data_IF_056861850887
#
_entry.id   IF_056861850887
#
_cell.length_a   1.000
_cell.length_b   1.000
_cell.length_c   1.000
_cell.angle_alpha   90.00
_cell.angle_beta   90.00
_cell.angle_gamma   90.00
#
_symmetry.space_group_name_H-M   'P 1'
#
loop_
_entity.id
_entity.type
_entity.pdbx_description
1 polymer ?
#
# COMPACT_ATOMS: atom_id res chain seq x y z
N UNK A 1 10.32 3.04 -23.13
CA UNK A 1 9.21 1.87 -21.89
C UNK A 1 8.12 2.36 -21.69
N UNK A 2 7.32 1.22 -22.16
CA UNK A 2 6.01 1.78 -22.19
C UNK A 2 4.89 0.42 -22.05
N UNK A 3 4.09 0.63 -21.14
CA UNK A 3 2.94 -0.20 -21.14
C UNK A 3 3.87 -1.30 -20.05
N UNK A 4 4.04 -1.42 -19.26
CA UNK A 4 5.24 -2.14 -18.26
C UNK A 4 4.95 -1.81 -16.66
N UNK A 5 4.66 -2.89 -16.15
CA UNK A 5 4.43 -3.36 -14.47
C UNK A 5 6.48 -3.58 -14.21
N UNK A 6 6.80 -2.82 -12.62
CA UNK A 6 7.86 -3.08 -12.10
C UNK A 6 7.57 -3.43 -11.07
N UNK A 7 6.68 -4.81 -10.19
CA UNK A 7 6.52 -4.72 -8.98
C UNK A 7 7.08 -6.00 -8.00
N UNK A 8 7.40 -5.75 -7.15
CA UNK A 8 7.54 -7.11 -5.82
C UNK A 8 9.31 -7.15 -5.69
N UNK A 9 9.83 -6.51 -6.22
CA UNK A 9 11.41 -6.47 -7.06
C UNK A 9 12.36 -5.77 -5.29
N UNK A 10 13.65 -6.82 -4.97
CA UNK A 10 14.39 -6.49 -3.57
C UNK A 10 15.36 -6.28 -4.34
N UNK A 11 16.00 -5.02 -3.80
CA UNK A 11 17.54 -4.63 -3.90
C UNK A 11 18.50 -4.23 -2.61
N UNK A 12 19.51 -5.23 -2.41
CA UNK A 12 20.62 -4.99 -1.61
C UNK A 12 21.26 -3.48 -1.61
N UNK A 13 20.68 -2.42 -1.64
CA UNK A 13 21.66 -0.85 -2.12
C UNK A 13 20.27 -0.51 -2.56
N UNK A 14 20.92 0.37 -3.39
CA UNK A 14 19.37 1.43 -4.11
C UNK A 14 18.71 1.21 -4.94
N UNK A 15 17.41 1.80 -5.55
CA UNK A 15 16.30 1.12 -5.91
C UNK A 15 15.91 -0.04 -6.54
N UNK A 16 14.76 -0.48 -5.95
CA UNK A 16 13.99 -2.05 -5.46
C UNK A 16 13.62 -2.03 -6.83
N UNK A 17 12.76 -0.92 -7.45
CA UNK A 17 12.09 -1.00 -8.92
C UNK A 17 13.50 -0.49 -10.01
N UNK A 18 13.23 0.45 -10.11
CA UNK A 18 14.30 1.08 -10.99
C UNK A 18 15.99 2.08 -11.11
N UNK A 19 16.56 1.34 -11.57
CA UNK A 19 17.85 2.45 -11.26
C UNK A 19 18.22 3.09 -12.40
N UNK A 20 18.53 4.15 -12.56
CA UNK A 20 18.84 5.06 -13.82
C UNK A 20 20.19 5.80 -13.90
N UNK A 21 21.60 5.89 -14.04
CA UNK A 21 22.68 6.29 -14.03
C UNK A 21 22.87 7.04 -15.57
N UNK A 22 23.18 8.55 -15.63
CA UNK A 22 23.10 9.30 -16.42
C UNK A 22 22.37 8.73 -18.18
N UNK A 23 21.16 8.50 -17.64
CA UNK A 23 20.24 7.24 -18.47
C UNK A 23 19.28 9.06 -18.53
N UNK A 24 18.18 9.27 -19.74
CA UNK A 24 17.30 10.18 -19.74
C UNK A 24 16.27 9.27 -20.85
N UNK A 25 15.55 7.80 -19.87
CA UNK A 25 14.36 7.50 -21.12
C UNK A 25 13.16 8.24 -21.00
N UNK A 26 12.41 7.63 -21.68
CA UNK A 26 10.88 7.63 -22.02
C UNK A 26 10.11 6.82 -21.34
N UNK A 27 9.04 7.38 -20.19
CA UNK A 27 8.59 6.28 -19.64
C UNK A 27 6.80 6.53 -19.67
N UNK A 28 6.05 5.54 -20.31
CA UNK A 28 4.77 5.71 -20.34
C UNK A 28 3.71 4.89 -20.46
N UNK A 29 2.30 4.84 -19.34
CA UNK A 29 1.94 3.69 -18.91
C UNK A 29 2.67 3.02 -17.83
N UNK A 30 3.31 3.41 -17.06
CA UNK A 30 4.67 2.55 -16.08
C UNK A 30 4.21 2.25 -14.54
N UNK A 31 3.73 1.11 -14.08
CA UNK A 31 3.76 1.12 -12.79
C UNK A 31 4.51 0.58 -12.20
N UNK A 32 5.08 0.89 -11.18
CA UNK A 32 6.56 1.04 -10.04
C UNK A 32 5.91 0.54 -8.82
N UNK A 33 5.23 -1.04 -8.49
CA UNK A 33 5.08 -1.00 -6.85
C UNK A 33 5.71 -2.10 -5.93
N UNK A 34 5.33 -2.25 -4.93
CA UNK A 34 5.74 -3.10 -4.17
C UNK A 34 7.22 -3.09 -3.88
N UNK A 35 8.11 -2.40 -4.58
CA UNK A 35 9.23 -2.73 -4.71
C UNK A 35 10.18 -2.30 -3.49
N UNK A 36 11.29 -3.02 -3.01
CA UNK A 36 11.98 -2.42 -1.48
C UNK A 36 13.48 -2.25 -2.09
N UNK A 37 14.03 -0.86 -1.65
CA UNK A 37 15.52 -1.26 -1.54
C UNK A 37 15.89 -1.18 0.33
N UNK A 38 17.11 -1.74 0.10
CA UNK A 38 18.16 -1.56 1.96
C UNK A 38 18.46 -0.19 1.97
N UNK A 39 18.99 0.43 0.91
CA UNK A 39 18.94 1.66 1.16
C UNK A 39 18.12 2.81 0.71
N UNK A 40 18.43 3.65 -0.80
CA UNK A 40 17.46 4.42 -0.85
C UNK A 40 16.76 4.25 -2.45
N UNK A 41 15.27 5.40 -2.22
CA UNK A 41 15.06 5.16 -3.80
C UNK A 41 13.96 3.74 -3.62
N UNK A 42 13.15 3.06 -3.10
CA UNK A 42 12.76 1.90 -3.24
C UNK A 42 12.16 1.76 -4.07
N UNK A 43 11.12 2.64 -5.17
CA UNK A 43 10.52 2.64 -6.17
C UNK A 43 11.91 3.03 -7.41
N UNK A 44 12.77 4.12 -7.69
CA UNK A 44 13.66 4.77 -8.81
C UNK A 44 14.28 5.15 -7.76
N UNK A 45 16.00 5.12 -8.16
CA UNK A 45 17.21 5.83 -7.91
C UNK A 45 17.45 6.44 -9.06
N UNK A 46 17.57 7.74 -9.30
CA UNK A 46 17.85 8.52 -10.35
C UNK A 46 19.37 9.47 -10.47
N UNK A 47 21.02 9.48 -10.71
CA UNK A 47 21.65 10.18 -10.66
C UNK A 47 21.96 10.40 -11.84
N UNK A 48 22.20 11.75 -11.96
CA UNK A 48 22.29 12.42 -13.54
C UNK A 48 21.37 12.25 -14.32
N UNK A 49 20.22 12.03 -14.06
CA UNK A 49 19.15 11.16 -14.85
C UNK A 49 17.81 12.00 -15.26
N UNK A 50 17.38 12.57 -16.05
CA UNK A 50 15.84 13.24 -16.19
C UNK A 50 15.09 12.86 -17.55
N UNK A 51 14.71 11.48 -16.79
CA UNK A 51 13.54 10.67 -17.34
C UNK A 51 12.34 11.49 -17.68
N UNK A 52 11.62 11.56 -18.89
CA UNK A 52 10.34 12.15 -19.33
C UNK A 52 9.46 10.74 -18.88
N UNK A 53 8.47 11.08 -17.83
CA UNK A 53 7.27 10.29 -17.44
C UNK A 53 6.23 10.53 -17.76
N UNK A 54 4.95 9.80 -18.36
CA UNK A 54 3.43 9.81 -18.33
C UNK A 54 2.66 9.20 -18.11
N UNK A 55 1.70 9.24 -17.58
CA UNK A 55 0.81 7.92 -16.88
C UNK A 55 1.42 7.27 -16.03
N UNK A 56 2.04 7.79 -14.91
CA UNK A 56 3.30 6.85 -14.15
C UNK A 56 2.57 6.64 -12.95
N UNK A 57 2.10 5.20 -12.35
CA UNK A 57 1.90 5.44 -11.03
C UNK A 57 3.17 4.70 -10.48
N UNK A 58 3.47 5.41 -9.25
CA UNK A 58 4.68 5.19 -8.29
C UNK A 58 4.25 4.64 -6.69
N UNK A 59 3.44 3.53 -6.53
CA UNK A 59 3.15 3.27 -5.08
C UNK A 59 3.24 1.74 -4.40
N UNK A 60 3.38 1.81 -3.07
CA UNK A 60 3.40 1.10 -2.23
C UNK A 60 5.46 0.15 -2.23
N UNK A 61 6.15 1.64 -2.44
CA UNK A 61 7.78 0.80 -2.33
C UNK A 61 8.27 1.29 -1.94
N UNK A 62 9.22 0.71 -0.61
CA UNK A 62 9.56 1.36 0.47
C UNK A 62 11.22 1.64 0.26
N UNK A 63 11.59 1.67 1.13
CA UNK A 63 13.47 2.25 1.36
C UNK A 63 13.49 2.13 2.90
N UNK A 64 14.66 1.44 3.40
CA UNK A 64 15.45 1.90 4.55
C UNK A 64 15.77 3.23 5.01
N UNK A 65 16.31 3.56 4.44
CA UNK A 65 17.35 5.23 4.09
C UNK A 65 15.94 6.45 3.79
N UNK A 66 16.45 6.69 2.69
CA UNK A 66 15.58 7.65 1.85
C UNK A 66 14.43 7.09 1.00
N UNK A 67 13.41 7.96 0.88
CA UNK A 67 12.59 7.46 -0.04
C UNK A 67 12.18 6.15 -0.38
N UNK A 68 11.10 5.73 -0.16
CA UNK A 68 10.25 4.89 -0.86
C UNK A 68 9.56 5.32 -2.20
N UNK A 69 9.65 6.31 -2.48
CA UNK A 69 9.70 6.70 -3.70
C UNK A 69 10.17 6.84 -4.77
N UNK A 70 11.00 7.58 -4.75
CA UNK A 70 12.00 8.37 -5.87
C UNK A 70 13.38 9.17 -4.94
N UNK A 71 14.32 8.75 -5.29
CA UNK A 71 15.51 8.89 -4.79
C UNK A 71 16.50 10.15 -5.64
N UNK A 72 16.35 11.78 -5.76
CA UNK A 72 16.97 12.25 -7.12
C UNK A 72 18.44 13.01 -6.58
N UNK A 73 19.62 12.04 -7.32
CA UNK A 73 20.50 12.48 -7.23
C UNK A 73 21.04 13.38 -8.33
N UNK A 74 21.04 15.14 -8.35
CA UNK A 74 21.46 15.60 -9.57
C UNK A 74 20.35 15.13 -10.38
N UNK A 75 19.30 15.10 -10.52
CA UNK A 75 18.20 14.70 -11.04
C UNK A 75 17.09 15.41 -11.47
N UNK A 76 16.12 15.85 -12.38
CA UNK A 76 15.58 16.58 -12.61
C UNK A 76 14.21 16.07 -14.10
N UNK A 77 13.67 15.11 -13.52
CA UNK A 77 12.46 14.28 -14.12
C UNK A 77 11.34 15.25 -14.47
N UNK A 78 10.93 14.76 -15.56
CA UNK A 78 9.48 15.50 -15.56
C UNK A 78 8.83 14.02 -15.94
N UNK A 79 7.54 14.42 -14.74
CA UNK A 79 5.93 13.33 -14.77
C UNK A 79 5.49 14.75 -15.40
N UNK A 80 4.06 14.12 -15.84
CA UNK A 80 2.59 14.31 -15.99
C UNK A 80 1.75 13.29 -15.93
N UNK A 81 0.29 14.01 -15.70
CA UNK A 81 -0.63 12.93 -15.43
C UNK A 81 -0.01 11.83 -14.65
N UNK A 82 0.44 11.34 -13.50
CA UNK A 82 1.42 10.44 -12.94
C UNK A 82 0.36 9.90 -11.31
N UNK A 83 0.53 9.39 -10.85
CA UNK A 83 0.26 9.37 -9.35
C UNK A 83 1.48 8.84 -8.28
N UNK A 84 1.94 9.23 -7.16
CA UNK A 84 2.33 9.29 -6.39
C UNK A 84 2.07 8.86 -5.13
N UNK A 85 1.72 7.72 -4.87
CA UNK A 85 1.02 7.26 -3.25
C UNK A 85 1.54 6.12 -2.40
N UNK A 86 1.18 6.35 -1.06
CA UNK A 86 1.49 5.05 -0.14
C UNK A 86 2.96 4.02 -0.54
N UNK A 87 3.94 5.21 -0.69
CA UNK A 87 5.15 4.83 -0.88
C UNK A 87 5.68 4.89 1.01
N UNK A 88 7.05 4.20 1.31
CA UNK A 88 7.65 4.40 3.06
C UNK A 88 8.72 4.57 2.68
N UNK A 89 9.81 5.45 3.01
CA UNK A 89 9.19 7.17 3.23
C UNK A 89 8.63 7.68 2.17
N UNK A 90 7.67 8.37 2.33
CA UNK A 90 6.05 8.78 1.76
C UNK A 90 6.71 10.01 0.74
N UNK A 91 7.62 9.95 0.10
CA UNK A 91 8.66 11.12 -0.36
C UNK A 91 9.60 11.21 -1.33
N UNK A 92 9.29 12.24 -2.40
CA UNK A 92 10.66 12.35 -3.72
C UNK A 92 11.58 13.51 -2.52
N UNK A 93 12.92 12.22 -3.14
CA UNK A 93 14.12 12.84 -2.14
C UNK A 93 14.88 13.56 -2.92
N UNK A 94 15.59 14.76 -2.86
CA UNK A 94 16.11 15.79 -3.68
C UNK A 94 17.27 15.73 -3.04
N UNK A 95 18.67 15.37 -3.91
CA UNK A 95 20.20 15.54 -3.54
C UNK A 95 20.92 16.22 -4.34
N UNK A 96 20.59 17.49 -4.37
CA UNK A 96 21.49 18.50 -5.45
C UNK A 96 20.46 19.78 -5.94
N UNK A 97 20.49 20.60 -6.42
CA UNK A 97 19.58 21.67 -6.55
C UNK A 97 18.79 21.83 -7.91
N UNK A 98 18.75 20.75 -8.20
CA UNK A 98 18.21 20.20 -9.52
C UNK A 98 16.50 19.79 -9.14
N UNK A 99 15.38 20.57 -9.17
CA UNK A 99 13.95 20.05 -8.90
C UNK A 99 13.40 19.37 -9.94
N UNK A 100 12.34 18.68 -10.04
CA UNK A 100 11.65 17.73 -10.64
C UNK A 100 10.40 18.78 -11.32
N UNK A 101 9.81 18.44 -12.52
CA UNK A 101 8.87 19.46 -12.94
C UNK A 101 7.55 18.64 -12.82
N UNK A 102 6.69 18.47 -11.82
CA UNK A 102 4.92 17.67 -11.86
C UNK A 102 4.32 18.17 -12.24
N UNK A 103 3.52 17.97 -13.22
CA UNK A 103 2.01 18.44 -13.34
C UNK A 103 1.01 17.62 -13.47
N UNK A 104 -0.52 17.96 -13.64
CA UNK A 104 -1.35 17.44 -12.80
C UNK A 104 -1.31 15.68 -12.84
N UNK A 105 -0.98 15.90 -11.91
CA UNK A 105 -0.22 14.52 -10.63
C UNK A 105 -1.14 14.29 -9.65
N UNK A 106 -0.99 13.15 -8.99
CA UNK A 106 -1.37 13.21 -7.71
C UNK A 106 -0.34 12.50 -6.81
N UNK A 107 0.00 13.36 -5.98
CA UNK A 107 1.51 13.55 -4.80
C UNK A 107 0.58 13.08 -3.61
N UNK A 108 0.84 12.23 -3.03
CA UNK A 108 0.58 12.40 -1.74
C UNK A 108 1.75 13.16 -0.65
N UNK A 109 1.02 14.07 0.09
CA UNK A 109 2.01 15.38 0.78
C UNK A 109 2.40 16.46 0.04
N UNK A 110 1.65 16.42 -1.25
CA UNK A 110 1.03 17.56 -2.43
C UNK A 110 2.51 18.40 -3.00
N UNK A 111 2.28 18.67 -4.19
CA UNK A 111 3.75 18.74 -4.57
C UNK A 111 3.01 20.36 -5.62
N UNK A 112 3.88 21.29 -5.83
CA UNK A 112 3.40 22.53 -6.51
C UNK A 112 3.66 22.36 -8.15
N UNK A 113 2.51 22.82 -9.01
CA UNK A 113 2.74 22.36 -9.85
C UNK A 113 1.37 22.32 -10.70
N UNK A 114 1.34 23.07 -11.94
CA UNK A 114 -0.34 23.17 -12.81
C UNK A 114 -1.03 21.83 -12.66
N UNK A 115 -2.21 22.16 -12.45
CA UNK A 115 -3.12 20.57 -11.83
C UNK A 115 -2.94 19.03 -10.94
N UNK A 116 -2.04 19.52 -9.80
CA UNK A 116 -1.63 18.79 -9.65
C UNK A 116 -2.54 18.83 -8.18
N UNK A 117 -2.83 17.57 -7.54
CA UNK A 117 -3.42 17.14 -6.55
C UNK A 117 -3.24 16.46 -5.26
N UNK A 118 -3.49 16.34 -3.99
CA UNK A 118 -3.21 15.70 -2.88
C UNK A 118 -4.74 14.78 -2.47
N UNK A 119 -4.87 13.67 -2.97
CA UNK A 119 -6.31 13.45 -2.77
C UNK A 119 -5.78 11.96 -2.70
N UNK A 120 -6.36 11.37 -2.14
CA UNK A 120 -6.28 9.44 -1.99
C UNK A 120 -6.58 9.13 -3.04
N UNK A 121 -5.88 8.69 -4.10
CA UNK A 121 -6.07 8.02 -5.62
C UNK A 121 -7.60 6.75 -5.70
N UNK A 122 -8.01 6.32 -4.53
CA UNK A 122 -8.98 5.11 -4.40
C UNK A 122 -8.61 4.04 -5.32
N UNK A 123 -7.48 3.45 -5.30
CA UNK A 123 -7.27 2.08 -5.88
C UNK A 123 -7.64 0.98 -5.60
N UNK A 124 -7.94 0.47 -6.27
CA UNK A 124 -8.92 -1.04 -6.44
C UNK A 124 -8.71 -2.04 -5.17
N UNK A 125 -7.32 -2.38 -4.86
CA UNK A 125 -6.78 -3.22 -4.00
C UNK A 125 -5.65 -2.92 -4.18
N UNK A 126 -4.83 -2.36 -3.14
CA UNK A 126 -3.07 -2.21 -3.65
C UNK A 126 -2.66 -3.31 -2.69
N UNK A 127 -3.40 -3.80 -1.93
CA UNK A 127 -2.65 -4.57 -1.12
C UNK A 127 -2.92 -6.35 -1.51
N UNK A 128 -2.96 -6.11 -2.60
CA UNK A 128 -2.63 -7.56 -3.79
C UNK A 128 -2.20 -6.81 -4.77
N UNK A 129 -1.33 -5.78 -4.59
CA UNK A 129 -1.11 -5.35 -5.75
C UNK A 129 -2.05 -4.84 -7.48
N UNK A 130 -3.27 -4.42 -7.10
CA UNK A 130 -4.43 -3.86 -8.06
C UNK A 130 -4.24 -2.26 -7.54
N UNK A 131 -3.28 -1.60 -8.66
CA UNK A 131 -3.58 -0.05 -8.55
C UNK A 131 -4.39 0.52 -9.54
N UNK A 132 -5.20 0.15 -10.03
CA UNK A 132 -6.46 0.42 -11.35
C UNK A 132 -7.27 1.67 -10.14
N UNK A 133 -7.49 2.44 -10.74
CA UNK A 133 -8.57 3.54 -10.22
C UNK A 133 -9.99 2.85 -9.88
N UNK A 134 -10.42 2.91 -9.05
CA UNK A 134 -11.47 3.15 -8.94
C UNK A 134 -12.66 3.66 -9.67
N UNK A 135 -14.12 3.93 -10.06
CA UNK A 135 -14.64 4.86 -10.62
C UNK A 135 -14.98 6.26 -10.01
N UNK A 136 -14.62 5.74 -8.98
CA UNK A 136 -15.44 7.45 -8.19
C UNK A 136 -13.73 8.01 -7.57
N UNK A 137 -12.36 7.74 -8.13
CA UNK A 137 -11.11 8.13 -7.83
C UNK A 137 -11.18 9.80 -8.62
N UNK A 138 -10.31 10.20 -7.67
CA UNK A 138 -10.21 11.85 -7.76
C UNK A 138 -8.92 12.08 -9.11
N UNK A 139 -8.34 10.55 -9.12
CA UNK A 139 -7.86 10.80 -10.68
C UNK A 139 -8.03 10.68 -12.02
N UNK A 140 -9.57 10.51 -12.06
CA UNK A 140 -10.14 10.14 -13.20
C UNK A 140 -10.56 11.48 -14.49
N UNK A 141 -10.23 11.78 -15.20
CA UNK A 141 -10.20 12.92 -16.00
C UNK A 141 -9.98 14.18 -15.44
N UNK A 142 -9.07 14.32 -14.29
CA UNK A 142 -8.47 15.25 -13.59
C UNK A 142 -6.67 15.70 -14.28
N UNK A 143 -6.48 14.90 -15.18
CA UNK A 143 -4.98 15.05 -15.64
C UNK A 143 -5.34 15.94 -16.93
N UNK A 144 -4.02 16.23 -17.49
CA UNK A 144 -3.71 17.17 -18.72
C UNK A 144 -5.14 16.94 -19.53
N UNK A 145 -5.58 18.01 -20.65
CA UNK A 145 -6.58 17.86 -21.47
C UNK A 145 -7.79 16.34 -20.49
N UNK A 146 -8.04 16.63 -19.82
CA UNK A 146 -9.14 15.41 -19.01
C UNK A 146 -9.09 13.84 -19.31
N UNK A 147 -7.51 13.89 -19.24
CA UNK A 147 -6.92 12.32 -19.41
C UNK A 147 -6.86 12.00 -17.60
N UNK A 148 -7.03 10.79 -17.33
CA UNK A 148 -6.64 10.00 -16.63
C UNK A 148 -5.56 10.21 -15.60
N UNK A 149 -4.91 10.36 -14.46
CA UNK A 149 -3.91 10.16 -13.64
C UNK A 149 -3.48 8.76 -13.37
N UNK A 150 -2.21 7.91 -13.62
CA UNK A 150 -1.62 7.17 -13.37
C UNK A 150 -1.45 5.98 -14.42
N UNK A 151 -0.72 4.96 -14.63
CA UNK A 151 -0.20 3.86 -15.14
C UNK A 151 -1.85 2.98 -15.77
N UNK A 152 -2.64 2.57 -14.64
CA UNK A 152 -3.10 1.36 -15.31
C UNK A 152 -5.08 1.82 -15.15
N UNK A 153 -5.30 2.95 -15.46
CA UNK A 153 -6.45 3.43 -16.02
C UNK A 153 -7.59 2.67 -15.16
N UNK A 154 -9.03 3.17 -15.24
CA UNK A 154 -10.25 2.47 -14.55
C UNK A 154 -10.03 0.90 -14.76
N UNK A 155 -10.48 0.28 -13.30
CA UNK A 155 -10.43 -1.18 -12.99
C UNK A 155 -11.69 -1.77 -12.14
N UNK A 156 -11.95 -1.04 -11.00
CA UNK A 156 -13.10 -1.31 -10.24
C UNK A 156 -14.36 -0.74 -10.22
N UNK A 157 -15.43 -1.19 -10.59
CA UNK A 157 -16.32 -0.67 -10.12
C UNK A 157 -16.89 -0.26 -8.48
N UNK A 158 -17.26 0.92 -8.19
CA UNK A 158 -17.49 1.08 -6.93
C UNK A 158 -18.88 -0.47 -6.81
N UNK A 159 -18.66 -1.51 -6.39
CA UNK A 159 -19.97 -2.11 -5.52
C UNK A 159 -20.26 -1.16 -4.76
N UNK A 160 -21.11 -0.15 -5.16
CA UNK A 160 -22.33 0.15 -4.10
C UNK A 160 -23.10 -1.12 -4.12
N UNK A 161 -22.54 -1.27 -2.80
CA UNK A 161 -23.31 -2.91 -2.45
C UNK A 161 -24.77 -2.82 -2.17
N UNK A 162 -25.49 -2.51 -3.62
CA UNK A 162 -27.15 -3.10 -3.59
C UNK A 162 -27.19 -4.45 -4.61
N UNK A 163 -25.89 -4.75 -4.94
CA UNK A 163 -25.63 -6.27 -4.81
C UNK A 163 -25.31 -7.33 -3.60
N UNK A 164 -26.07 -7.63 -2.55
CA UNK A 164 -26.18 -8.57 -1.55
C UNK A 164 -25.57 -9.73 -2.71
N UNK A 165 -24.13 -10.12 -2.92
CA UNK A 165 -23.55 -11.64 -2.77
C UNK A 165 -22.78 -11.49 -4.09
N UNK A 166 -21.70 -10.87 -3.27
CA UNK A 166 -20.29 -12.07 -3.21
C UNK A 166 -19.98 -12.45 -2.20
N UNK A 167 -20.56 -13.00 -1.36
CA UNK A 167 -20.22 -13.24 -0.41
C UNK A 167 -18.82 -14.46 -0.46
N UNK A 168 -17.73 -14.01 0.17
CA UNK A 168 -16.42 -15.32 0.41
C UNK A 168 -17.10 -16.76 0.41
N UNK A 169 -16.36 -17.22 -0.22
CA UNK A 169 -16.70 -18.72 -1.20
C UNK A 169 -16.48 -19.47 0.26
N UNK A 170 -15.40 -19.36 0.87
CA UNK A 170 -14.59 -20.11 2.27
C UNK A 170 -14.22 -19.22 3.61
N UNK A 171 -14.34 -19.72 4.68
CA UNK A 171 -13.45 -19.18 5.78
C UNK A 171 -12.23 -18.73 5.81
N UNK A 172 -12.09 -17.63 6.01
CA UNK A 172 -10.66 -17.24 5.87
C UNK A 172 -9.72 -16.25 6.84
N UNK A 173 -8.49 -16.68 7.63
CA UNK A 173 -7.95 -15.53 8.09
C UNK A 173 -6.74 -15.25 7.60
N UNK A 174 -6.67 -14.14 7.73
CA UNK A 174 -5.42 -13.59 6.57
C UNK A 174 -3.99 -13.30 7.67
N UNK A 175 -2.91 -13.38 6.83
CA UNK A 175 -1.91 -12.30 7.62
C UNK A 175 -2.37 -11.15 8.35
N UNK A 176 -1.89 -10.87 9.32
CA UNK A 176 -2.22 -9.53 9.66
C UNK A 176 -0.79 -8.88 9.43
N UNK A 177 -1.30 -7.46 9.36
CA UNK A 177 -0.63 -6.27 8.29
C UNK A 177 -0.25 -5.08 9.16
N UNK A 178 0.11 -4.63 9.31
CA UNK A 178 1.79 -4.67 8.91
C UNK A 178 1.99 -6.18 10.09
N UNK A 179 3.39 -6.83 9.43
CA UNK A 179 3.76 -7.83 10.42
C UNK A 179 5.34 -7.81 9.65
N UNK A 180 6.43 -7.99 10.24
CA UNK A 180 6.29 -6.95 12.55
C UNK A 180 5.23 -5.79 12.02
N UNK A 181 5.04 -5.67 13.32
CA UNK A 181 3.88 -4.01 13.24
C UNK A 181 4.11 -3.16 15.15
N UNK A 182 4.24 -2.24 14.33
CA UNK A 182 4.33 -1.26 16.25
C UNK A 182 3.08 0.11 15.98
N UNK A 183 2.41 0.02 17.14
CA UNK A 183 2.02 -0.59 17.87
C UNK A 183 0.84 -1.41 17.37
N UNK A 184 0.63 -0.72 16.33
CA UNK A 184 -0.93 -1.36 15.46
C UNK A 184 -0.80 -2.28 14.26
N UNK A 185 -1.64 -3.24 13.93
CA UNK A 185 -1.83 -4.06 13.21
C UNK A 185 -3.53 -4.37 13.11
N UNK A 186 -3.29 -5.06 11.26
CA UNK A 186 -5.16 -4.95 11.33
C UNK A 186 -5.21 -6.52 10.84
N UNK A 187 -5.56 -7.06 11.20
CA UNK A 187 -6.19 -8.39 10.89
C UNK A 187 -7.89 -8.45 10.39
N UNK A 188 -7.73 -9.41 8.99
CA UNK A 188 -8.70 -9.39 7.79
C UNK A 188 -8.90 -10.88 7.89
N UNK A 189 -10.49 -11.47 7.78
CA UNK A 189 -11.01 -12.35 7.64
C UNK A 189 -12.53 -12.41 6.93
N UNK A 190 -12.36 -13.33 6.16
CA UNK A 190 -13.69 -13.97 5.46
C UNK A 190 -14.80 -14.89 6.38
N UNK A 191 -16.17 -14.13 5.91
CA UNK A 191 -17.00 -15.05 6.30
C UNK A 191 -18.31 -15.61 5.37
N UNK A 192 -18.01 -16.75 4.49
CA UNK A 192 -19.00 -17.17 3.96
C UNK A 192 -20.71 -17.01 4.03
N UNK A 193 -20.72 -17.61 5.01
CA UNK A 193 -22.13 -17.35 6.05
C UNK A 193 -22.45 -16.58 7.06
N UNK A 194 -23.52 -16.33 7.63
CA UNK A 194 -23.49 -15.61 8.91
C UNK A 194 -23.06 -17.01 10.47
N UNK A 195 -22.16 -16.23 11.76
CA UNK A 195 -21.61 -16.84 12.36
C UNK A 195 -20.92 -16.53 13.90
N UNK A 196 -21.30 -17.31 14.73
CA UNK A 196 -20.83 -16.58 16.35
C UNK A 196 -19.45 -16.59 15.96
N UNK A 197 -18.77 -15.39 15.42
CA UNK A 197 -17.20 -15.52 15.82
C UNK A 197 -16.49 -14.73 17.12
N UNK A 198 -15.53 -15.50 17.16
CA UNK A 198 -14.49 -15.26 18.30
C UNK A 198 -13.11 -14.96 17.49
N UNK A 199 -12.85 -13.79 17.76
CA UNK A 199 -11.44 -13.78 17.84
C UNK A 199 -10.11 -12.89 19.43
N UNK A 200 -9.37 -13.65 19.25
CA UNK A 200 -8.56 -13.68 20.71
C UNK A 200 -7.12 -14.27 20.29
N UNK A 201 -6.50 -13.19 20.74
CA UNK A 201 -4.46 -13.02 21.07
C UNK A 201 -4.08 -13.99 22.38
N UNK A 202 -3.52 -14.46 21.91
CA UNK A 202 -2.54 -15.27 23.04
C UNK A 202 -1.07 -14.90 23.11
N UNK A 203 -0.42 -15.17 23.98
CA UNK A 203 0.83 -14.93 24.30
C UNK A 203 1.60 -16.51 23.84
N UNK A 204 2.84 -16.52 23.79
CA UNK A 204 3.42 -18.13 23.53
C UNK A 204 3.40 -19.27 24.57
N UNK A 205 3.02 -18.60 25.71
CA UNK A 205 2.53 -19.46 26.78
C UNK A 205 0.73 -19.86 26.76
N UNK A 206 0.43 -19.89 25.84
CA UNK A 206 -1.19 -19.68 25.47
C UNK A 206 -1.91 -19.26 26.38
N UNK A 207 -1.74 -18.39 27.31
CA UNK A 207 -2.45 -17.37 27.74
C UNK A 207 -3.49 -16.71 27.36
N UNK A 208 -4.35 -16.03 27.27
CA UNK A 208 -5.23 -14.79 26.70
C UNK A 208 -4.81 -13.80 26.83
N UNK A 209 -4.67 -12.65 26.19
CA UNK A 209 -4.15 -11.62 26.23
C UNK A 209 -5.36 -10.81 25.85
N UNK A 210 -6.09 -10.85 24.67
CA UNK A 210 -7.36 -9.95 24.47
C UNK A 210 -8.23 -10.83 23.56
N UNK A 211 -9.24 -10.27 23.99
CA UNK A 211 -10.42 -10.84 23.20
C UNK A 211 -11.36 -9.72 22.03
N UNK A 212 -10.64 -9.76 20.81
CA UNK A 212 -11.26 -8.73 19.73
C UNK A 212 -12.11 -8.51 19.03
N UNK A 213 -13.16 -10.09 18.98
CA UNK A 213 -14.15 -10.35 18.53
C UNK A 213 -15.28 -11.36 19.65
N UNK A 214 -15.85 -11.50 19.90
CA UNK A 214 -16.96 -12.00 20.48
C UNK A 214 -18.62 -12.31 20.73
N UNK A 215 -18.85 -12.05 18.67
CA UNK A 215 -20.14 -11.37 18.78
C UNK A 215 -20.49 -12.56 17.78
N UNK A 216 -21.89 -12.56 17.06
CA UNK A 216 -22.36 -13.26 16.10
C UNK A 216 -22.45 -12.11 14.86
N UNK A 217 -21.81 -12.43 13.66
CA UNK A 217 -21.39 -11.23 12.50
C UNK A 217 -22.30 -12.34 11.21
N UNK A 218 -22.16 -10.95 10.29
CA UNK A 218 -23.11 -11.16 8.81
C UNK A 218 -22.16 -11.79 7.93
N UNK A 219 -22.33 -13.02 7.29
CA UNK A 219 -21.42 -12.95 5.79
C UNK A 219 -20.59 -11.38 5.31
N UNK A 220 -19.38 -11.77 4.62
CA UNK A 220 -18.91 -10.75 4.11
C UNK A 220 -17.27 -10.98 4.76
N UNK A 221 -16.73 -9.83 3.96
CA UNK A 221 -15.35 -9.48 4.36
C UNK A 221 -15.25 -8.64 5.21
N UNK A 222 -14.36 -9.25 6.86
CA UNK A 222 -14.14 -8.40 7.45
C UNK A 222 -12.61 -8.08 8.04
N UNK A 223 -12.98 -6.55 8.80
CA UNK A 223 -11.22 -6.38 8.97
C UNK A 223 -11.38 -5.54 10.87
N UNK A 224 -10.15 -5.76 11.58
CA UNK A 224 -10.48 -5.08 12.80
C UNK A 224 -9.44 -4.82 13.25
N UNK A 225 -8.51 -3.84 14.20
CA UNK A 225 -7.50 -3.41 14.33
C UNK A 225 -7.09 -3.56 16.04
N UNK A 226 -5.67 -4.15 16.15
CA UNK A 226 -5.26 -4.56 17.58
C UNK A 226 -4.37 -3.62 17.85
N UNK A 227 -3.95 -2.69 19.03
CA UNK A 227 -3.28 -1.80 18.93
C UNK A 227 -2.47 -2.37 20.33
N UNK A 228 -2.07 -3.53 20.61
CA UNK A 228 -0.84 -4.03 21.29
C UNK A 228 -1.37 -4.02 22.94
N UNK A 229 -3.00 -3.42 23.00
CA UNK A 229 -2.89 -3.75 24.14
C UNK A 229 -4.00 -4.97 24.72
N UNK A 230 -3.72 -5.72 25.53
CA UNK A 230 -4.79 -6.48 26.84
C UNK A 230 -6.24 -5.76 27.16
N UNK A 231 -6.96 -6.68 27.35
CA UNK A 231 -8.43 -6.50 27.83
C UNK A 231 -8.54 -5.73 28.62
N UNK A 232 -7.89 -5.15 29.38
CA UNK A 232 -7.53 -3.80 30.42
C UNK A 232 -6.87 -2.62 29.88
N UNK A 233 -7.02 -2.76 28.65
CA UNK A 233 -6.40 -1.50 27.90
C UNK A 233 -5.05 -1.07 28.15
N UNK A 234 -4.29 -2.26 28.47
CA UNK A 234 -2.81 -2.13 28.88
C UNK A 234 -1.72 -2.47 28.18
N UNK A 235 -0.93 -2.06 27.93
CA UNK A 235 -0.04 -1.56 26.71
C UNK A 235 0.66 -3.61 27.15
N UNK A 236 1.10 -4.37 25.68
CA UNK A 236 1.83 -5.52 26.32
C UNK A 236 3.05 -5.70 25.68
N UNK A 237 3.76 -6.14 26.04
CA UNK A 237 5.45 -6.35 25.58
C UNK A 237 5.80 -6.64 24.25
N UNK A 238 6.73 -5.82 24.11
CA UNK A 238 7.28 -6.63 22.45
C UNK A 238 7.22 -8.39 22.53
N UNK A 239 6.98 -8.59 21.39
CA UNK A 239 7.07 -11.00 21.56
C UNK A 239 6.38 -10.80 20.11
N UNK A 240 6.59 -12.29 20.03
CA UNK A 240 5.62 -12.82 19.52
C UNK A 240 4.37 -13.10 19.99
N UNK A 241 3.22 -13.17 19.34
CA UNK A 241 1.62 -13.18 19.80
C UNK A 241 1.08 -14.05 18.56
N UNK A 242 0.14 -15.11 19.12
CA UNK A 242 -1.08 -15.98 18.52
C UNK A 242 -2.31 -14.87 18.07
N UNK A 243 -3.08 -15.14 17.45
CA UNK A 243 -4.45 -14.70 16.74
C UNK A 243 -5.07 -15.80 16.54
N UNK A 244 -6.12 -16.17 17.00
CA UNK A 244 -6.37 -17.19 16.56
C UNK A 244 -8.10 -16.69 15.97
N UNK A 245 -8.85 -17.16 15.28
CA UNK A 245 -10.25 -17.43 14.59
C UNK A 245 -11.16 -18.65 15.23
N UNK A 246 -12.24 -18.44 15.75
CA UNK A 246 -14.06 -19.53 15.79
C UNK A 246 -14.48 -18.81 15.01
N UNK A 247 -14.75 -19.41 14.21
CA UNK A 247 -16.52 -19.15 13.79
C UNK A 247 -17.30 -19.94 13.02
N UNK A 248 -18.25 -20.72 14.07
CA UNK A 248 -18.70 -22.13 13.98
C UNK A 248 -17.94 -22.89 14.14
N UNK A 249 -17.79 -23.96 12.88
CA UNK A 249 -16.78 -25.08 13.23
C UNK A 249 -15.37 -24.41 12.76
N UNK A 250 -15.28 -23.83 12.03
CA UNK A 250 -14.14 -22.81 11.59
C UNK A 250 -13.14 -22.36 12.27
N UNK A 251 -11.67 -23.10 12.51
CA UNK A 251 -10.61 -22.68 13.65
C UNK A 251 -9.28 -22.48 12.60
N UNK A 252 -8.75 -21.11 12.80
CA UNK A 252 -7.15 -20.80 12.25
C UNK A 252 -6.80 -20.30 13.29
N UNK A 253 -5.74 -20.76 13.40
CA UNK A 253 -4.37 -19.40 14.02
C UNK A 253 -3.08 -19.30 13.03
N UNK A 254 -2.64 -17.67 13.53
CA UNK A 254 -1.41 -17.56 12.89
C UNK A 254 -0.47 -16.31 14.09
N UNK A 255 0.52 -16.08 13.28
CA UNK A 255 1.20 -15.89 14.64
C UNK A 255 2.08 -14.59 14.18
N UNK A 256 2.10 -13.70 14.88
CA UNK A 256 2.22 -12.05 14.84
C UNK A 256 3.21 -11.37 15.74
N UNK A 257 3.73 -10.82 15.06
CA UNK A 257 5.12 -9.85 15.81
C UNK A 257 5.01 -8.92 16.09
N UNK A 258 5.04 -8.22 17.63
CA UNK A 258 5.29 -6.72 18.04
C UNK A 258 6.25 -6.39 18.00
N UNK A 259 6.86 -5.18 17.18
CA UNK A 259 8.23 -4.44 17.65
C UNK A 259 7.73 -3.61 19.22
N UNK A 260 9.09 -2.91 19.18
CA UNK A 260 8.79 -2.20 20.80
C UNK A 260 8.73 -0.33 19.78
#
# INVERSE_FOLDING_TARGET
MTDVIISGNTANDHAGGIQLLYSNPTMTNVAISDNTADDDGGGMYLRYSNPIMTNVTISGNTANDDSGCMYLNRSSPTLKNSIIWNNAPPSITISGDETPIISYSDIEGGWEGEGNIDTDPLFCNPGSGDYRLNEESPCIATGENGENMGALGVGCELILSTDKDVLPSQFVLYQNYPNPFNPVTTLRYDLPEDANVNITIYDMMGRQVSTLVSSHQSAGYKSLQWNATNDKGVPVSAGIYLYMIQAGEFRKMRKMILLK
#
